data_IF_296570368964
#
_entry.id   IF_296570368964
#
_cell.length_a   1.000
_cell.length_b   1.000
_cell.length_c   1.000
_cell.angle_alpha   90.00
_cell.angle_beta   90.00
_cell.angle_gamma   90.00
#
_symmetry.space_group_name_H-M   'P 1'
#
loop_
_entity.id
_entity.type
_entity.pdbx_description
1 polymer ?
#
# COMPACT_ATOMS: atom_id res chain seq x y z
N UNK A 1 -43.04 -6.22 19.90
CA UNK A 1 -41.91 -5.48 19.88
C UNK A 1 -41.36 -4.74 21.47
N UNK A 2 -40.15 -4.92 21.48
CA UNK A 2 -39.72 -5.03 22.97
C UNK A 2 -40.15 -3.42 23.76
N UNK A 3 -40.41 -3.52 24.70
CA UNK A 3 -40.70 -2.62 25.47
C UNK A 3 -39.54 -1.93 27.02
N UNK A 4 -39.97 -1.19 27.43
CA UNK A 4 -39.29 -1.08 28.87
C UNK A 4 -40.24 -1.25 29.99
N UNK A 5 -39.87 -2.33 30.88
CA UNK A 5 -40.78 -2.57 32.09
C UNK A 5 -40.51 -1.19 32.75
N UNK A 6 -39.18 -1.31 33.09
CA UNK A 6 -38.48 -0.26 34.18
C UNK A 6 -37.31 0.63 34.19
N UNK A 7 -37.13 1.29 34.43
CA UNK A 7 -35.88 2.05 34.84
C UNK A 7 -35.88 2.36 35.98
N UNK A 8 -34.54 2.50 36.05
CA UNK A 8 -33.56 3.06 37.52
C UNK A 8 -32.72 3.59 37.04
N UNK A 9 -32.72 5.08 37.63
CA UNK A 9 -32.07 6.08 37.71
C UNK A 9 -31.28 6.46 38.90
N UNK A 10 -29.48 6.64 38.94
CA UNK A 10 -28.97 6.77 39.64
C UNK A 10 -28.05 8.36 39.69
N UNK A 11 -27.90 8.78 40.40
CA UNK A 11 -27.11 10.54 40.12
C UNK A 11 -27.16 11.06 38.80
N UNK A 12 -28.46 10.79 37.94
CA UNK A 12 -28.04 11.66 36.75
C UNK A 12 -29.23 12.71 36.75
N UNK A 13 -28.71 13.93 36.76
CA UNK A 13 -29.24 15.51 36.47
C UNK A 13 -30.25 15.52 37.92
N UNK A 14 -31.67 15.75 38.03
CA UNK A 14 -32.04 16.07 38.95
C UNK A 14 -32.48 14.35 39.65
N UNK A 15 -32.10 13.40 39.23
CA UNK A 15 -32.55 12.25 40.22
C UNK A 15 -31.56 11.95 41.25
N UNK A 16 -31.31 11.86 41.92
CA UNK A 16 -30.65 11.33 43.12
C UNK A 16 -30.45 9.36 42.78
N UNK A 17 -31.73 9.01 43.08
CA UNK A 17 -32.34 7.91 43.14
C UNK A 17 -34.00 7.73 42.47
N UNK A 18 -34.10 7.29 41.39
CA UNK A 18 -35.67 6.81 40.81
C UNK A 18 -35.78 5.61 40.18
N UNK A 19 -36.97 5.34 40.28
CA UNK A 19 -37.53 4.03 39.99
C UNK A 19 -38.89 3.96 39.67
N UNK A 20 -38.63 4.00 38.21
CA UNK A 20 -39.85 3.98 37.32
C UNK A 20 -40.53 2.79 36.93
N UNK A 21 -41.96 1.89 37.10
CA UNK A 21 -42.37 0.71 36.39
C UNK A 21 -43.43 1.68 35.57
N UNK A 22 -43.12 1.05 33.97
CA UNK A 22 -43.88 1.08 33.16
C UNK A 22 -45.07 0.09 32.76
N UNK A 23 -46.07 0.57 32.33
CA UNK A 23 -47.07 -0.46 31.85
C UNK A 23 -46.95 -0.74 30.31
N UNK A 24 -47.94 -1.63 30.15
CA UNK A 24 -47.96 -1.89 28.36
C UNK A 24 -48.75 -0.55 28.01
N UNK A 25 -48.42 0.10 26.92
CA UNK A 25 -49.26 1.36 26.35
C UNK A 25 -48.78 2.44 26.22
N UNK A 26 -49.62 3.41 26.83
CA UNK A 26 -49.50 4.62 26.69
C UNK A 26 -49.09 5.12 28.50
N UNK A 27 -47.44 5.30 28.82
CA UNK A 27 -47.06 5.43 30.20
C UNK A 27 -47.27 7.52 29.89
N UNK A 28 -48.07 8.06 31.16
CA UNK A 28 -47.61 9.49 31.11
C UNK A 28 -46.99 10.31 31.96
N UNK A 29 -45.77 10.95 32.18
CA UNK A 29 -45.57 11.09 32.90
C UNK A 29 -45.77 12.63 33.65
N UNK A 30 -46.42 13.25 34.47
CA UNK A 30 -47.02 14.01 34.85
C UNK A 30 -46.51 15.16 36.09
N UNK A 31 -46.36 15.93 36.10
CA UNK A 31 -45.40 16.96 37.04
C UNK A 31 -45.33 18.59 36.97
N UNK A 32 -45.02 19.02 37.99
CA UNK A 32 -44.57 20.62 37.34
C UNK A 32 -43.63 21.15 36.62
N UNK A 33 -43.28 21.73 35.89
CA UNK A 33 -42.09 22.61 35.34
C UNK A 33 -40.94 22.48 36.39
N UNK A 34 -39.54 21.72 35.63
CA UNK A 34 -38.55 21.67 36.28
C UNK A 34 -38.24 20.35 37.06
N UNK A 35 -39.89 19.78 37.33
CA UNK A 35 -39.16 18.81 38.32
C UNK A 35 -38.91 17.41 37.29
N UNK A 36 -37.49 17.58 36.51
CA UNK A 36 -36.87 16.62 36.36
C UNK A 36 -37.71 15.69 35.41
N UNK A 37 -38.34 15.61 34.53
CA UNK A 37 -39.14 15.21 33.42
C UNK A 37 -38.96 15.07 32.35
N UNK A 38 -38.16 15.81 32.08
CA UNK A 38 -37.29 15.99 30.03
C UNK A 38 -36.25 15.17 30.90
N UNK A 39 -35.66 14.94 32.15
CA UNK A 39 -34.10 14.26 32.51
C UNK A 39 -34.63 12.42 32.46
N UNK A 40 -35.90 11.92 32.65
CA UNK A 40 -36.03 10.83 32.52
C UNK A 40 -35.80 10.54 30.80
N UNK A 41 -36.44 11.19 29.92
CA UNK A 41 -36.49 10.57 28.56
C UNK A 41 -34.58 10.79 28.39
N UNK A 42 -33.72 11.59 29.03
CA UNK A 42 -32.28 11.98 28.24
C UNK A 42 -31.93 11.01 29.21
N UNK A 43 -32.47 9.95 30.28
CA UNK A 43 -31.63 9.22 30.52
C UNK A 43 -32.08 8.08 30.19
N UNK A 44 -32.79 7.67 29.48
CA UNK A 44 -33.46 6.73 28.15
C UNK A 44 -32.59 6.89 27.29
N UNK A 45 -32.42 7.77 26.50
CA UNK A 45 -31.78 8.35 25.48
C UNK A 45 -30.24 7.94 25.70
N UNK A 46 -29.94 8.03 26.64
CA UNK A 46 -28.10 7.79 27.48
C UNK A 46 -27.95 6.81 27.10
N UNK A 47 -28.84 5.94 27.61
CA UNK A 47 -29.07 4.42 27.72
C UNK A 47 -28.40 3.60 25.88
N UNK A 48 -29.85 4.47 25.08
CA UNK A 48 -29.89 4.00 23.80
C UNK A 48 -28.78 4.60 22.65
N UNK A 49 -28.17 5.45 22.62
CA UNK A 49 -27.80 6.26 21.91
C UNK A 49 -26.45 7.27 22.44
N UNK A 50 -25.98 6.52 23.93
CA UNK A 50 -24.42 7.12 24.33
C UNK A 50 -25.06 8.88 24.70
N UNK A 51 -25.91 9.38 24.16
CA UNK A 51 -26.59 11.17 24.21
C UNK A 51 -27.23 11.79 25.41
N UNK A 52 -26.33 11.84 25.97
CA UNK A 52 -25.51 13.39 25.99
C UNK A 52 -24.01 12.29 25.99
N UNK A 53 -22.98 13.46 25.64
CA UNK A 53 -22.14 13.03 25.37
C UNK A 53 -21.03 13.69 26.87
N UNK A 54 -20.08 13.44 27.38
CA UNK A 54 -19.16 14.38 28.51
C UNK A 54 -19.85 13.44 29.78
N UNK A 55 -20.04 14.19 30.46
CA UNK A 55 -20.22 13.59 32.07
C UNK A 55 -21.12 14.60 33.09
N UNK A 56 -21.29 15.71 32.12
CA UNK A 56 -22.16 16.93 32.94
C UNK A 56 -23.59 16.62 33.43
N UNK A 57 -24.40 15.21 33.05
CA UNK A 57 -25.32 15.07 33.30
C UNK A 57 -25.15 13.99 34.59
N UNK A 58 -24.13 13.83 35.28
CA UNK A 58 -23.86 13.63 37.21
C UNK A 58 -24.29 14.34 37.55
N UNK A 59 -24.93 14.38 38.68
CA UNK A 59 -25.68 15.14 39.73
C UNK A 59 -24.57 16.21 40.34
N UNK A 60 -24.73 17.54 40.44
CA UNK A 60 -23.50 17.79 41.54
C UNK A 60 -23.38 17.15 42.62
N UNK A 61 -22.38 17.24 43.05
CA UNK A 61 -21.90 16.29 43.98
C UNK A 61 -21.67 14.71 44.56
N UNK A 62 -22.57 14.24 42.77
CA UNK A 62 -21.65 13.13 43.18
C UNK A 62 -20.60 12.34 42.13
N UNK A 63 -19.76 11.82 42.02
CA UNK A 63 -18.70 11.07 41.53
C UNK A 63 -19.33 10.33 39.91
N UNK A 64 -20.24 9.43 40.44
CA UNK A 64 -20.89 9.10 39.18
C UNK A 64 -22.25 8.90 38.47
N UNK A 65 -22.55 8.51 37.77
CA UNK A 65 -24.49 8.11 37.65
C UNK A 65 -24.79 7.03 36.65
N UNK A 66 -25.55 6.42 37.03
CA UNK A 66 -25.62 4.94 36.07
C UNK A 66 -27.51 5.45 35.59
N UNK A 67 -27.72 4.34 34.66
CA UNK A 67 -29.25 3.83 34.05
C UNK A 67 -29.13 2.57 33.97
N UNK A 68 -30.03 2.32 34.36
CA UNK A 68 -30.59 0.60 34.13
C UNK A 68 -31.82 0.24 33.59
N UNK A 69 -32.11 -0.29 32.41
CA UNK A 69 -33.31 -0.54 31.42
C UNK A 69 -33.49 -1.79 31.92
N UNK A 70 -34.76 -2.13 32.78
CA UNK A 70 -35.47 -3.63 32.33
C UNK A 70 -36.39 -3.79 30.80
N UNK A 71 -35.55 -4.54 30.45
CA UNK A 71 -36.79 -5.26 29.06
C UNK A 71 -37.71 -5.90 29.17
N UNK A 72 -39.10 -6.06 28.31
CA UNK A 72 -40.04 -7.31 28.17
C UNK A 72 -39.61 -8.46 28.30
N UNK A 73 -38.42 -8.64 27.20
CA UNK A 73 -37.93 -10.06 27.18
C UNK A 73 -36.67 -10.46 28.19
N UNK A 74 -36.29 -9.85 29.33
CA UNK A 74 -35.86 -10.36 29.97
C UNK A 74 -34.75 -9.28 30.66
N UNK A 75 -34.06 -8.52 29.29
CA UNK A 75 -32.63 -7.89 28.99
C UNK A 75 -32.77 -6.99 29.82
N UNK A 76 -31.79 -6.50 30.76
CA UNK A 76 -31.60 -5.88 31.50
C UNK A 76 -30.11 -4.87 30.95
N UNK A 77 -29.87 -3.77 30.70
CA UNK A 77 -29.20 -2.88 29.92
C UNK A 77 -28.88 -1.78 31.48
N UNK A 78 -27.62 -1.78 31.74
CA UNK A 78 -27.03 -1.21 32.67
C UNK A 78 -25.85 -0.06 31.42
N UNK A 79 -26.32 1.37 32.27
CA UNK A 79 -25.44 2.29 31.58
C UNK A 79 -24.62 3.11 32.46
N UNK A 80 -23.45 3.12 32.97
CA UNK A 80 -22.81 3.95 33.85
C UNK A 80 -21.52 4.75 33.38
N UNK A 81 -21.68 5.79 33.88
CA UNK A 81 -20.08 7.09 33.68
C UNK A 81 -20.01 7.40 35.28
N UNK A 82 -18.17 7.14 35.58
CA UNK A 82 -17.95 8.40 36.10
C UNK A 82 -16.47 8.65 35.61
N UNK A 83 -15.63 9.41 36.15
CA UNK A 83 -14.70 10.63 35.83
C UNK A 83 -13.33 9.41 35.43
N UNK A 84 -13.17 7.96 35.95
CA UNK A 84 -12.85 6.86 35.76
C UNK A 84 -13.07 6.32 34.64
N UNK A 85 -14.49 5.47 34.63
CA UNK A 85 -15.19 4.81 33.66
C UNK A 85 -16.30 4.86 33.32
N UNK A 86 -16.23 4.58 32.19
CA UNK A 86 -16.97 4.34 31.23
C UNK A 86 -17.35 2.96 30.50
N UNK A 87 -18.48 2.82 30.96
CA UNK A 87 -18.69 1.41 30.25
C UNK A 87 -20.83 0.99 30.29
N UNK A 88 -20.93 0.17 29.54
CA UNK A 88 -21.75 -0.89 29.48
C UNK A 88 -22.23 -2.25 30.54
N UNK A 89 -23.18 -2.41 31.31
CA UNK A 89 -23.36 -3.80 30.86
C UNK A 89 -25.07 -4.30 30.68
N UNK A 90 -24.48 -5.69 30.24
CA UNK A 90 -25.96 -6.13 29.74
C UNK A 90 -25.96 -7.34 30.76
N UNK A 91 -27.26 -7.75 30.81
CA UNK A 91 -27.48 -9.30 31.66
C UNK A 91 -28.88 -9.58 30.38
N UNK A 92 -28.56 -11.24 30.04
CA UNK A 92 -29.87 -11.57 29.18
C UNK A 92 -30.60 -12.53 29.87
N UNK A 93 -31.66 -13.31 29.59
CA UNK A 93 -32.71 -14.15 30.21
C UNK A 93 -31.95 -15.09 30.65
N UNK A 94 -30.86 -15.19 30.62
CA UNK A 94 -30.15 -16.40 31.28
C UNK A 94 -29.44 -15.98 32.43
N UNK A 95 -29.32 -14.32 32.49
CA UNK A 95 -28.47 -14.51 33.67
C UNK A 95 -27.28 -14.15 33.41
N UNK A 96 -26.16 -14.40 32.49
CA UNK A 96 -25.46 -14.20 32.46
C UNK A 96 -25.00 -12.22 32.15
N UNK A 97 -23.92 -11.69 32.51
CA UNK A 97 -23.52 -10.91 32.82
C UNK A 97 -22.37 -10.34 31.70
N UNK A 98 -22.21 -9.39 30.92
CA UNK A 98 -21.61 -9.14 30.15
C UNK A 98 -20.87 -7.53 30.01
N UNK A 99 -19.74 -7.11 30.01
CA UNK A 99 -19.09 -5.51 30.38
C UNK A 99 -18.35 -5.10 29.39
N UNK A 100 -18.85 -3.90 28.70
CA UNK A 100 -17.94 -3.13 27.73
C UNK A 100 -17.83 -1.94 28.15
N UNK A 101 -16.46 -2.04 27.80
CA UNK A 101 -15.53 -0.70 28.21
C UNK A 101 -15.00 0.09 26.74
N UNK A 102 -14.06 1.20 26.61
CA UNK A 102 -13.52 1.76 25.16
C UNK A 102 -14.72 1.66 23.95
N UNK A 103 -15.49 1.56 23.57
CA UNK A 103 -16.74 1.53 23.12
C UNK A 103 -16.47 3.28 22.49
N UNK A 104 -15.95 4.61 22.99
CA UNK A 104 -15.69 5.59 22.45
C UNK A 104 -17.15 6.54 22.78
N UNK A 105 -17.71 6.90 21.83
CA UNK A 105 -18.90 7.55 20.97
C UNK A 105 -19.99 6.73 20.68
N UNK A 106 -19.58 5.50 20.50
CA UNK A 106 -20.74 4.78 19.91
C UNK A 106 -20.95 3.68 20.54
N UNK A 107 -22.46 2.72 20.55
CA UNK A 107 -22.64 2.00 21.25
C UNK A 107 -22.65 0.97 20.93
N UNK A 108 -22.07 0.37 21.82
CA UNK A 108 -21.71 -1.57 21.33
C UNK A 108 -22.84 -2.53 20.68
N UNK A 109 -22.39 -3.22 19.77
CA UNK A 109 -23.54 -3.59 18.75
C UNK A 109 -24.49 -4.87 19.40
N UNK A 110 -24.02 -5.38 20.67
CA UNK A 110 -24.89 -6.30 21.38
C UNK A 110 -25.58 -5.38 22.08
N UNK A 111 -25.81 -4.16 22.88
CA UNK A 111 -26.00 -3.18 23.34
C UNK A 111 -27.62 -2.98 22.32
N UNK A 112 -27.26 -2.82 21.38
CA UNK A 112 -28.00 -1.90 20.03
C UNK A 112 -29.24 -3.00 19.60
N UNK A 113 -28.44 -4.84 19.77
CA UNK A 113 -29.49 -5.38 19.33
C UNK A 113 -30.39 -5.98 20.69
N UNK A 114 -29.79 -5.63 21.45
CA UNK A 114 -30.51 -6.23 22.69
C UNK A 114 -31.86 -5.13 22.95
N UNK A 115 -31.31 -3.48 22.58
CA UNK A 115 -32.53 -2.93 22.78
C UNK A 115 -33.06 -3.15 21.49
N UNK A 116 -32.92 -3.53 20.18
CA UNK A 116 -33.63 -3.02 19.03
C UNK A 116 -34.10 -1.98 18.68
N UNK A 117 -32.79 -0.65 18.86
CA UNK A 117 -32.72 1.08 19.04
C UNK A 117 -31.73 0.84 17.99
N UNK A 118 -32.00 1.28 16.89
CA UNK A 118 -30.51 2.34 15.92
C UNK A 118 -30.99 3.65 15.37
N UNK A 119 -29.82 4.33 15.50
CA UNK A 119 -30.25 5.78 14.54
C UNK A 119 -30.49 5.06 13.13
N UNK A 120 -30.76 5.87 12.52
CA UNK A 120 -31.29 5.67 11.14
C UNK A 120 -30.47 7.31 10.53
N UNK A 121 -29.50 6.49 9.77
CA UNK A 121 -28.18 7.38 8.44
C UNK A 121 -29.27 7.73 7.41
N UNK A 122 -29.86 9.29 7.46
CA UNK A 122 -30.12 9.62 6.32
C UNK A 122 -29.85 10.46 5.24
N UNK A 123 -28.21 11.02 5.77
CA UNK A 123 -27.02 11.37 4.92
C UNK A 123 -25.68 11.29 5.84
N UNK A 124 -24.77 11.64 5.26
CA UNK A 124 -23.30 11.68 5.70
C UNK A 124 -23.16 12.09 7.30
N UNK A 125 -24.12 13.54 7.51
CA UNK A 125 -23.81 14.13 8.93
C UNK A 125 -25.63 14.47 9.72
N UNK A 126 -26.33 13.60 8.97
CA UNK A 126 -27.59 13.38 9.49
C UNK A 126 -28.13 11.94 10.04
N UNK A 127 -28.17 11.73 11.43
CA UNK A 127 -28.38 10.57 11.93
C UNK A 127 -29.73 10.87 12.61
N UNK A 128 -30.70 10.30 12.30
CA UNK A 128 -32.46 10.18 13.03
C UNK A 128 -32.29 9.45 13.53
N UNK A 129 -32.95 9.78 15.41
CA UNK A 129 -33.12 8.36 16.25
C UNK A 129 -35.15 8.76 16.31
N UNK A 130 -35.45 7.58 15.51
CA UNK A 130 -36.89 7.65 15.35
C UNK A 130 -37.86 7.07 16.47
N UNK A 131 -36.96 6.72 17.65
CA UNK A 131 -37.66 6.04 18.51
C UNK A 131 -38.25 6.88 19.92
N UNK A 132 -37.19 8.12 20.25
CA UNK A 132 -37.25 9.52 20.54
C UNK A 132 -36.97 10.54 19.91
N UNK A 133 -38.26 11.23 20.48
CA UNK A 133 -38.65 12.76 20.23
C UNK A 133 -38.35 13.81 20.88
N UNK A 134 -37.21 14.83 20.90
CA UNK A 134 -36.90 15.45 22.02
C UNK A 134 -37.94 17.10 22.00
N UNK A 135 -37.83 17.56 23.15
CA UNK A 135 -38.68 18.54 23.48
C UNK A 135 -38.78 19.96 22.72
N UNK A 136 -39.77 20.45 21.93
CA UNK A 136 -39.56 21.70 21.05
C UNK A 136 -38.64 21.37 19.54
N UNK A 137 -38.51 19.48 19.30
CA UNK A 137 -38.03 19.33 18.25
C UNK A 137 -39.36 19.46 16.81
N UNK A 138 -38.79 19.62 16.01
CA UNK A 138 -39.71 19.96 14.47
C UNK A 138 -40.42 18.69 14.42
N UNK A 139 -41.79 18.64 13.90
CA UNK A 139 -42.62 17.41 13.16
C UNK A 139 -41.52 16.40 12.50
N UNK A 140 -41.55 15.54 12.85
CA UNK A 140 -41.16 14.55 11.81
C UNK A 140 -40.69 14.93 10.24
N UNK A 141 -39.74 14.91 9.68
CA UNK A 141 -39.28 15.35 8.38
C UNK A 141 -39.85 16.93 8.17
N UNK A 142 -41.32 17.25 8.56
CA UNK A 142 -41.95 18.62 8.08
C UNK A 142 -41.15 19.84 7.78
N UNK A 143 -39.61 20.14 8.33
CA UNK A 143 -38.72 21.02 8.49
C UNK A 143 -37.87 20.31 7.93
N UNK A 144 -37.03 19.21 7.37
CA UNK A 144 -36.31 19.16 7.04
C UNK A 144 -36.26 19.31 5.31
N UNK A 145 -34.60 19.23 4.59
CA UNK A 145 -34.64 19.91 2.77
C UNK A 145 -35.37 18.34 2.34
N UNK A 146 -35.50 18.60 1.04
CA UNK A 146 -36.59 17.56 0.46
C UNK A 146 -35.43 16.39 0.41
N UNK A 147 -34.15 16.75 0.17
CA UNK A 147 -33.26 15.71 0.00
C UNK A 147 -33.27 14.47 1.20
N UNK A 148 -33.06 15.45 2.40
CA UNK A 148 -33.71 13.96 3.47
C UNK A 148 -34.85 13.43 3.53
N UNK A 149 -35.68 14.41 3.20
CA UNK A 149 -37.20 13.50 3.29
C UNK A 149 -37.10 12.52 2.27
N UNK A 150 -36.71 12.59 0.81
CA UNK A 150 -36.59 11.60 0.02
C UNK A 150 -35.83 10.46 0.07
N UNK A 151 -34.59 11.30 0.88
CA UNK A 151 -33.78 9.33 1.72
C UNK A 151 -34.41 8.75 2.97
N UNK A 152 -35.01 9.63 3.73
CA UNK A 152 -35.87 9.17 4.47
C UNK A 152 -36.94 8.29 3.91
N UNK A 153 -37.69 8.85 3.27
CA UNK A 153 -39.17 7.82 2.40
C UNK A 153 -38.69 6.77 1.40
N UNK A 154 -36.98 6.76 1.28
CA UNK A 154 -36.58 5.23 0.21
C UNK A 154 -36.01 4.27 1.11
N UNK A 155 -35.22 5.04 2.12
CA UNK A 155 -35.25 4.37 3.39
C UNK A 155 -36.45 3.50 4.23
N UNK A 156 -37.76 4.43 4.11
CA UNK A 156 -38.83 3.16 4.60
C UNK A 156 -39.36 2.42 3.79
N UNK A 157 -39.52 2.90 2.66
CA UNK A 157 -39.78 2.18 1.55
C UNK A 157 -38.85 0.72 1.05
N UNK A 158 -37.49 1.17 1.43
CA UNK A 158 -36.57 -0.16 1.39
C UNK A 158 -35.58 0.23 0.01
N UNK A 159 -35.83 1.02 -0.61
CA UNK A 159 -35.42 1.64 -1.91
C UNK A 159 -33.82 2.07 -1.93
N UNK A 160 -33.43 2.08 -0.60
CA UNK A 160 -32.00 2.80 -0.83
C UNK A 160 -30.65 2.24 -1.10
N UNK A 161 -31.33 0.59 -1.64
CA UNK A 161 -30.11 -0.46 -1.29
C UNK A 161 -30.11 -0.28 -2.87
N UNK A 162 -30.61 0.04 -3.46
CA UNK A 162 -30.88 0.59 -5.13
C UNK A 162 -30.04 1.69 -5.41
N UNK A 163 -30.41 2.78 -4.59
CA UNK A 163 -29.44 4.02 -4.84
C UNK A 163 -28.01 3.78 -4.51
N UNK A 164 -27.74 3.19 -3.15
CA UNK A 164 -26.52 2.87 -2.74
C UNK A 164 -25.89 1.92 -3.92
N UNK A 165 -26.24 1.12 -4.45
CA UNK A 165 -25.43 0.33 -5.49
C UNK A 165 -25.11 1.24 -6.76
N UNK A 166 -26.26 2.28 -6.94
CA UNK A 166 -26.08 2.89 -7.86
C UNK A 166 -24.49 4.09 -8.14
N UNK A 167 -24.85 4.60 -6.75
CA UNK A 167 -23.99 5.53 -6.31
C UNK A 167 -22.48 4.80 -6.54
N UNK A 168 -22.45 3.88 -6.16
CA UNK A 168 -20.97 2.77 -5.56
C UNK A 168 -20.70 2.66 -6.87
N UNK A 169 -21.62 2.13 -8.01
CA UNK A 169 -21.11 1.77 -9.44
C UNK A 169 -20.99 2.88 -10.14
N UNK A 170 -21.45 4.03 -10.33
CA UNK A 170 -20.99 5.39 -10.70
C UNK A 170 -19.45 5.69 -9.89
N UNK A 171 -19.15 5.69 -8.47
CA UNK A 171 -17.95 6.16 -8.82
C UNK A 171 -16.82 5.38 -8.74
N UNK A 172 -17.00 3.91 -8.89
CA UNK A 172 -15.93 2.65 -9.32
C UNK A 172 -15.83 2.94 -11.15
N UNK A 173 -16.67 3.27 -11.94
CA UNK A 173 -16.75 3.61 -13.20
C UNK A 173 -15.90 4.84 -13.56
N UNK A 174 -16.30 5.76 -12.52
CA UNK A 174 -15.20 6.95 -12.63
C UNK A 174 -13.94 7.00 -12.12
N UNK A 175 -13.72 5.92 -11.58
CA UNK A 175 -12.30 5.66 -11.50
C UNK A 175 -11.65 4.65 -12.32
N UNK A 176 -12.37 4.11 -12.55
CA UNK A 176 -11.80 3.03 -13.75
C UNK A 176 -11.45 3.74 -15.06
N UNK A 177 -12.21 4.85 -15.35
CA UNK A 177 -12.28 5.45 -16.62
C UNK A 177 -10.92 6.68 -16.07
N UNK A 178 -10.82 6.74 -15.05
CA UNK A 178 -9.72 7.55 -15.16
C UNK A 178 -8.35 6.89 -15.00
N UNK A 179 -8.04 6.06 -14.27
CA UNK A 179 -7.18 4.81 -14.68
C UNK A 179 -6.85 4.25 -15.87
N UNK A 180 -7.96 4.23 -16.83
CA UNK A 180 -8.02 3.60 -18.03
C UNK A 180 -7.00 4.55 -18.47
N UNK A 181 -7.03 6.19 -18.55
CA UNK A 181 -6.57 7.41 -19.76
C UNK A 181 -5.35 7.37 -18.62
N UNK A 182 -4.74 7.23 -17.71
CA UNK A 182 -3.34 7.32 -17.14
C UNK A 182 -2.67 5.95 -17.84
N UNK A 183 -3.54 4.74 -17.50
CA UNK A 183 -2.91 3.82 -18.21
C UNK A 183 -2.19 3.39 -19.88
N UNK A 184 -3.28 4.35 -20.46
CA UNK A 184 -3.10 4.77 -22.01
C UNK A 184 -1.59 5.51 -22.25
N UNK A 185 -1.61 7.14 -21.53
CA UNK A 185 -0.83 7.96 -21.43
C UNK A 185 0.76 7.38 -21.28
N UNK A 186 0.62 6.52 -20.30
CA UNK A 186 1.42 5.49 -19.75
C UNK A 186 2.13 4.78 -20.93
N UNK A 187 1.58 4.17 -21.64
CA UNK A 187 1.81 3.02 -22.99
C UNK A 187 1.68 4.03 -23.91
N UNK A 188 1.85 5.15 -24.18
CA UNK A 188 2.33 5.87 -25.12
C UNK A 188 3.76 6.47 -24.93
N UNK A 189 4.03 6.80 -23.57
CA UNK A 189 5.09 7.32 -23.16
C UNK A 189 6.06 5.89 -23.45
N UNK A 190 5.57 4.84 -23.16
CA UNK A 190 6.71 3.38 -23.28
C UNK A 190 7.32 3.09 -24.35
N UNK A 191 5.89 3.27 -25.57
CA UNK A 191 6.24 2.90 -27.26
C UNK A 191 6.84 4.03 -27.76
N UNK A 192 7.10 5.14 -27.14
CA UNK A 192 8.14 6.27 -27.66
C UNK A 192 9.27 5.88 -27.74
N UNK A 193 9.57 5.73 -25.97
CA UNK A 193 10.88 5.32 -25.74
C UNK A 193 11.32 3.85 -26.04
N UNK A 194 10.46 2.96 -26.74
CA UNK A 194 10.72 2.18 -27.44
C UNK A 194 11.28 1.85 -29.22
N UNK A 195 10.99 3.34 -29.42
CA UNK A 195 11.13 3.56 -30.90
C UNK A 195 13.12 3.96 -30.67
N UNK A 196 13.65 4.43 -29.27
CA UNK A 196 14.69 5.15 -29.53
C UNK A 196 15.52 3.94 -29.59
N UNK A 197 15.30 2.65 -29.71
CA UNK A 197 16.12 1.45 -29.31
C UNK A 197 15.97 0.77 -30.89
N UNK A 198 14.97 0.78 -31.36
CA UNK A 198 14.94 0.49 -32.86
C UNK A 198 16.55 0.01 -33.71
N UNK A 199 17.70 0.77 -33.28
CA UNK A 199 18.86 0.30 -33.84
C UNK A 199 19.65 -0.46 -33.65
N UNK A 200 19.26 -1.09 -32.31
CA UNK A 200 19.87 -1.63 -31.85
C UNK A 200 20.81 -2.33 -32.48
N UNK A 201 19.62 -3.79 -33.16
CA UNK A 201 20.31 -4.94 -33.85
C UNK A 201 20.94 -4.77 -34.56
N UNK A 202 21.01 -3.27 -35.54
CA UNK A 202 22.19 -2.57 -36.48
C UNK A 202 23.69 -2.52 -35.63
N UNK A 203 23.43 -1.64 -34.94
CA UNK A 203 24.41 -1.79 -33.78
C UNK A 203 25.17 -2.55 -33.18
N UNK A 204 24.42 -4.18 -33.08
CA UNK A 204 25.20 -5.25 -32.36
C UNK A 204 25.97 -6.09 -33.89
N UNK A 205 25.13 -5.28 -34.59
CA UNK A 205 26.03 -6.24 -35.96
C UNK A 205 27.69 -5.52 -36.60
N UNK A 206 27.19 -4.14 -36.64
CA UNK A 206 28.36 -3.28 -36.78
C UNK A 206 29.19 -3.71 -35.72
N UNK A 207 29.04 -3.74 -34.88
CA UNK A 207 30.30 -4.62 -33.54
C UNK A 207 30.59 -5.65 -33.66
N UNK A 208 30.10 -6.64 -33.77
CA UNK A 208 30.55 -8.29 -34.47
C UNK A 208 30.93 -8.19 -35.88
N UNK A 209 30.96 -7.19 -36.99
CA UNK A 209 31.97 -7.10 -37.86
C UNK A 209 33.05 -6.50 -37.21
N UNK A 210 33.60 -5.38 -36.83
CA UNK A 210 34.64 -4.84 -36.08
C UNK A 210 35.31 -5.95 -35.13
N UNK A 211 34.48 -6.86 -34.47
CA UNK A 211 35.20 -7.98 -33.75
C UNK A 211 35.72 -8.97 -34.78
N UNK A 212 35.16 -8.91 -35.38
CA UNK A 212 36.03 -10.19 -37.00
C UNK A 212 36.85 -8.98 -37.98
N UNK A 213 37.21 -8.14 -37.91
CA UNK A 213 38.16 -7.10 -38.30
C UNK A 213 39.52 -7.19 -37.56
N UNK A 214 39.22 -6.87 -35.82
CA UNK A 214 39.93 -7.01 -35.00
C UNK A 214 40.98 -8.52 -34.99
N UNK A 215 39.89 -9.12 -35.00
CA UNK A 215 40.92 -10.19 -35.32
C UNK A 215 41.84 -11.05 -36.35
N UNK A 216 41.08 -10.25 -37.45
CA UNK A 216 41.57 -10.85 -38.69
C UNK A 216 43.11 -10.36 -38.97
N UNK A 217 43.16 -8.89 -37.94
CA UNK A 217 44.22 -7.63 -37.71
C UNK A 217 45.31 -8.25 -36.79
N UNK A 218 44.88 -8.61 -35.84
CA UNK A 218 45.51 -9.42 -34.89
C UNK A 218 46.50 -11.00 -35.53
N UNK A 219 45.68 -11.34 -36.27
CA UNK A 219 46.67 -13.03 -37.78
C UNK A 219 47.32 -12.31 -38.32
N UNK A 220 47.05 -10.82 -39.06
CA UNK A 220 48.27 -10.63 -39.78
C UNK A 220 49.25 -9.68 -39.25
N UNK A 221 49.11 -9.32 -38.31
CA UNK A 221 50.36 -8.45 -37.30
C UNK A 221 51.11 -9.89 -37.22
N UNK A 222 50.73 -10.84 -36.72
CA UNK A 222 51.27 -11.89 -35.77
C UNK A 222 52.07 -12.70 -37.45
N UNK A 223 51.32 -13.03 -38.63
CA UNK A 223 52.31 -13.40 -39.49
C UNK A 223 53.44 -12.40 -40.30
N UNK A 224 53.68 -10.88 -39.85
CA UNK A 224 54.20 -9.87 -40.40
C UNK A 224 55.14 -10.14 -39.09
N UNK A 225 54.98 -10.23 -37.59
CA UNK A 225 56.45 -10.13 -36.79
C UNK A 225 57.05 -11.68 -37.39
N UNK A 226 56.55 -12.60 -37.71
CA UNK A 226 56.92 -13.86 -38.23
C UNK A 226 58.11 -13.52 -39.43
N UNK A 227 57.35 -12.99 -40.44
CA UNK A 227 58.30 -12.50 -41.95
C UNK A 227 59.46 -11.74 -41.27
N UNK A 228 58.89 -11.01 -40.37
CA UNK A 228 60.15 -10.15 -40.27
C UNK A 228 61.34 -10.85 -39.55
N UNK A 229 60.80 -11.83 -38.97
CA UNK A 229 61.67 -12.83 -38.08
C UNK A 229 62.58 -13.84 -38.91
N UNK A 230 61.71 -14.07 -39.92
CA UNK A 230 62.35 -14.90 -41.35
C UNK A 230 63.51 -13.86 -41.73
N UNK A 231 63.20 -12.64 -42.45
CA UNK A 231 63.93 -11.91 -43.47
C UNK A 231 65.13 -11.50 -42.49
N UNK A 232 64.94 -11.43 -41.35
CA UNK A 232 66.40 -11.54 -40.44
C UNK A 232 67.16 -12.47 -40.54
N UNK A 233 66.55 -13.93 -39.93
CA UNK A 233 67.21 -14.86 -40.27
C UNK A 233 67.91 -15.47 -41.80
N UNK A 234 67.10 -14.94 -42.67
CA UNK A 234 68.17 -14.92 -43.89
C UNK A 234 68.98 -13.88 -44.04
N UNK A 235 69.05 -12.75 -44.00
CA UNK A 235 70.38 -11.92 -44.14
C UNK A 235 71.35 -12.25 -43.02
N UNK A 236 71.15 -12.65 -42.14
CA UNK A 236 72.41 -13.07 -41.04
C UNK A 236 73.24 -14.69 -41.86
N UNK A 237 72.15 -15.27 -42.63
CA UNK A 237 72.81 -16.66 -43.37
C UNK A 237 73.19 -16.03 -44.83
N UNK A 238 72.50 -15.04 -45.44
CA UNK A 238 72.98 -14.43 -46.60
C UNK A 238 74.91 -13.62 -46.15
N UNK A 239 74.73 -12.74 -45.30
CA UNK A 239 76.04 -12.57 -44.49
C UNK A 239 77.01 -13.57 -44.35
N UNK A 240 76.93 -14.62 -43.58
CA UNK A 240 77.56 -15.81 -43.41
C UNK A 240 78.07 -16.10 -44.76
N UNK A 241 77.28 -16.45 -45.57
CA UNK A 241 77.77 -17.10 -47.13
C UNK A 241 78.63 -16.17 -47.45
N UNK A 242 78.38 -14.69 -48.09
CA UNK A 242 79.38 -13.69 -48.20
C UNK A 242 80.60 -13.65 -47.71
N UNK A 243 80.66 -13.65 -46.40
CA UNK A 243 81.68 -13.74 -45.58
C UNK A 243 82.62 -14.72 -46.25
N UNK A 244 82.01 -16.18 -46.36
CA UNK A 244 83.05 -17.86 -46.27
C UNK A 244 83.10 -17.32 -48.04
N UNK A 245 82.65 -16.98 -48.84
CA UNK A 245 83.14 -16.17 -50.42
C UNK A 245 84.22 -15.48 -50.22
N UNK A 246 84.11 -14.33 -49.52
CA UNK A 246 85.78 -13.64 -48.97
C UNK A 246 86.62 -14.48 -48.66
N UNK A 247 86.60 -15.45 -47.83
CA UNK A 247 87.58 -16.26 -47.61
C UNK A 247 87.79 -17.17 -48.48
N UNK A 248 87.15 -17.93 -49.13
CA UNK A 248 87.80 -18.72 -50.44
C UNK A 248 88.09 -17.49 -51.04
N UNK A 249 87.85 -16.57 -51.78
CA UNK A 249 88.63 -15.47 -52.34
C UNK A 249 89.74 -15.33 -52.28
N UNK A 250 90.13 -14.92 -50.68
CA UNK A 250 91.89 -15.02 -50.13
C UNK A 250 92.90 -16.15 -50.47
N UNK A 251 91.74 -17.12 -50.72
CA UNK A 251 92.42 -18.11 -50.74
C UNK A 251 92.64 -19.17 -52.34
N UNK A 252 91.77 -18.66 -53.14
CA UNK A 252 92.32 -18.90 -54.40
C UNK A 252 94.08 -18.74 -55.17
N UNK A 253 94.61 -17.86 -54.56
CA UNK A 253 96.13 -18.19 -54.49
C UNK A 253 96.74 -18.91 -54.42
N UNK A 254 96.31 -20.14 -53.20
CA UNK A 254 96.81 -21.20 -52.76
C UNK A 254 97.42 -22.44 -53.99
N UNK A 255 96.54 -22.48 -54.52
CA UNK A 255 97.04 -23.44 -55.15
C UNK A 255 98.06 -22.87 -56.85
N UNK A 256 98.31 -21.35 -56.48
CA UNK A 256 99.27 -21.12 -57.23
C UNK A 256 100.65 -20.96 -56.70
N UNK A 257 100.17 -20.44 -55.00
CA UNK A 257 101.49 -20.63 -54.29
C UNK A 257 101.72 -22.12 -54.10
N UNK A 258 101.28 -23.37 -53.97
CA UNK A 258 101.51 -24.44 -54.32
C UNK A 258 102.75 -24.83 -55.57
N UNK A 259 102.22 -24.39 -56.61
CA UNK A 259 102.62 -24.43 -57.61
C UNK A 259 104.18 -23.87 -58.23
N UNK A 260 104.24 -22.80 -57.03
CA UNK A 260 105.34 -22.02 -57.55
C UNK A 260 106.20 -22.55 -56.75
N UNK A 261 106.04 -22.84 -55.37
CA UNK A 261 106.53 -23.61 -54.60
C UNK A 261 107.10 -24.81 -54.97
N UNK A 262 106.44 -25.87 -54.95
CA UNK A 262 107.17 -26.81 -56.44
C UNK A 262 107.83 -26.50 -57.37
N UNK A 263 108.07 -25.54 -57.97
CA UNK A 263 108.58 -25.25 -59.14
C UNK A 263 110.03 -25.07 -58.34
N UNK A 264 110.02 -23.64 -57.48
CA UNK A 264 111.46 -23.27 -56.84
C UNK A 264 111.92 -24.58 -56.36
N UNK A 265 111.54 -25.52 -55.63
CA UNK A 265 111.71 -26.85 -54.77
C UNK A 265 112.62 -27.77 -56.01
N UNK A 266 111.88 -27.74 -57.11
CA UNK A 266 112.57 -28.10 -58.36
C UNK A 266 113.95 -27.91 -58.85
N UNK A 267 113.43 -26.43 -58.90
CA UNK A 267 114.69 -25.92 -59.21
C UNK A 267 116.23 -25.70 -58.48
N UNK A 268 115.62 -25.57 -57.59
CA UNK A 268 116.77 -25.44 -56.14
C UNK A 268 117.44 -26.62 -56.11
N UNK A 269 116.54 -28.40 -55.93
CA UNK A 269 117.15 -29.65 -56.38
C UNK A 269 118.24 -29.42 -57.89
N UNK A 270 118.21 -28.88 -58.51
CA UNK A 270 118.65 -28.57 -59.80
C UNK A 270 120.07 -28.29 -59.84
N UNK A 271 120.03 -26.76 -58.92
CA UNK A 271 121.16 -26.56 -58.88
C UNK A 271 122.55 -27.15 -57.38
N UNK A 272 121.87 -28.32 -57.28
CA UNK A 272 122.81 -28.84 -55.86
C UNK A 272 123.35 -30.01 -56.39
N UNK A 273 123.45 -30.31 -57.76
CA UNK A 273 124.35 -30.99 -58.56
C UNK A 273 125.52 -30.59 -59.93
#
# INVERSE_FOLDING_TARGET
MKYIEKIIIENFQSHKHTILNFEKGVNVIIGPSDSGKTSIIRAIRWVMYNEPSGDYFIRKGETEASVTLYLDNGYIIKRGRSKNKNYYEITDDSNKVEHYEGFGTNVPLEIQEALGVRKVKLSENYNLALNISEQLESPFLLNETPSIKSNAIGRLAGTDVIDNALQKLSKDMYSLKTRLKYDKEDLDKLNEEIKKYKNLDEEKRKIDNFKNIINSLKQKKTLLQNLKKLKEEYNFVELNINKNQEIFENYKDIEIFEKNINIISDKLMKLKY
#
